data_IF_944120164964
#
_entry.id   IF_944120164964
#
_cell.length_a   1.000
_cell.length_b   1.000
_cell.length_c   1.000
_cell.angle_alpha   90.00
_cell.angle_beta   90.00
_cell.angle_gamma   90.00
#
_symmetry.space_group_name_H-M   'P 1'
#
loop_
_entity.id
_entity.type
_entity.pdbx_description
1 polymer ?
#
# COMPACT_ATOMS: atom_id res chain seq x y z
N UNK A 1 3.51 6.76 -6.87
CA UNK A 1 1.96 7.04 -6.62
C UNK A 1 1.89 8.55 -6.62
N UNK A 2 1.31 9.76 -7.29
CA UNK A 2 0.72 11.05 -7.34
C UNK A 2 0.08 11.49 -6.70
N UNK A 3 0.21 12.56 -6.19
CA UNK A 3 -0.14 13.11 -5.32
C UNK A 3 -0.94 14.79 -5.84
N UNK A 4 -1.83 15.05 -5.34
CA UNK A 4 -2.10 16.68 -5.32
C UNK A 4 -3.34 17.26 -4.42
N UNK A 5 -2.98 18.40 -3.89
CA UNK A 5 -3.02 19.08 -2.90
C UNK A 5 -3.55 20.19 -3.26
N UNK A 6 -5.10 21.03 -2.85
CA UNK A 6 -5.45 21.95 -3.02
C UNK A 6 -4.71 23.27 -2.22
N UNK A 7 -4.43 24.16 -2.90
CA UNK A 7 -3.30 25.26 -2.03
C UNK A 7 -4.31 26.68 -2.65
N UNK A 8 -5.69 26.44 -3.10
CA UNK A 8 -6.11 27.69 -3.87
C UNK A 8 -7.64 27.41 -4.06
N UNK A 9 -8.25 28.10 -2.96
CA UNK A 9 -10.16 27.68 -3.12
C UNK A 9 -10.24 27.27 -1.76
N UNK A 10 -11.47 26.93 -1.61
CA UNK A 10 -12.05 26.09 -0.28
C UNK A 10 -12.36 24.78 -1.03
N UNK A 11 -12.99 24.45 -1.86
CA UNK A 11 -12.96 23.59 -2.68
C UNK A 11 -13.10 23.29 -3.97
N UNK A 12 -12.82 22.52 -4.95
CA UNK A 12 -12.45 22.26 -6.12
C UNK A 12 -12.81 20.48 -7.02
N UNK A 13 -13.78 20.27 -7.61
CA UNK A 13 -13.86 18.96 -8.05
C UNK A 13 -13.16 19.21 -9.61
N UNK A 14 -12.24 17.67 -9.94
CA UNK A 14 -11.68 17.50 -11.00
C UNK A 14 -12.25 16.20 -11.00
N UNK A 15 -12.95 15.78 -12.37
CA UNK A 15 -13.51 14.55 -12.73
C UNK A 15 -13.95 13.49 -12.03
N UNK A 16 -14.97 14.08 -10.60
CA UNK A 16 -16.06 13.72 -10.04
C UNK A 16 -15.59 13.84 -8.55
N UNK A 17 -14.06 13.71 -8.68
CA UNK A 17 -13.14 14.26 -7.04
C UNK A 17 -13.54 15.38 -6.62
N UNK A 18 -13.77 15.58 -4.98
CA UNK A 18 -13.93 16.39 -4.72
C UNK A 18 -12.26 16.63 -4.04
N UNK A 19 -11.60 18.11 -4.26
CA UNK A 19 -10.78 18.14 -3.73
C UNK A 19 -10.52 19.51 -2.44
N UNK A 20 -10.63 19.33 -1.40
CA UNK A 20 -10.70 20.15 0.28
C UNK A 20 -9.51 20.90 0.26
N UNK A 21 -9.00 22.11 0.65
CA UNK A 21 -7.92 23.04 0.75
C UNK A 21 -7.39 22.78 1.79
N UNK A 22 -6.09 22.33 1.50
CA UNK A 22 -4.74 21.98 2.49
C UNK A 22 -4.49 20.00 2.28
N UNK A 23 -5.60 19.21 1.91
CA UNK A 23 -5.69 18.37 1.74
C UNK A 23 -5.14 17.68 1.00
N UNK A 24 -4.47 16.84 1.45
CA UNK A 24 -3.31 15.50 -0.09
C UNK A 24 -4.41 14.63 -0.24
N UNK A 25 -4.55 14.34 -1.84
CA UNK A 25 -4.98 13.11 -1.99
C UNK A 25 -4.08 12.23 -3.05
N UNK A 26 -4.36 11.27 -2.90
CA UNK A 26 -3.42 10.20 -3.81
C UNK A 26 -4.38 10.18 -5.55
N UNK A 27 -3.92 10.58 -6.46
CA UNK A 27 -4.66 10.88 -7.93
C UNK A 27 -3.95 9.53 -9.02
N UNK A 28 -4.76 9.76 -9.79
CA UNK A 28 -4.14 8.89 -11.08
C UNK A 28 -2.98 10.04 -11.51
N UNK A 29 -2.05 9.30 -12.90
CA UNK A 29 -0.81 9.94 -13.45
C UNK A 29 -1.70 10.71 -14.04
N UNK A 30 -3.17 10.81 -14.84
CA UNK A 30 -4.00 11.68 -16.14
C UNK A 30 -4.17 12.87 -15.11
N UNK A 31 -4.94 12.61 -14.07
CA UNK A 31 -5.02 13.64 -12.91
C UNK A 31 -3.91 14.37 -12.36
N UNK A 32 -2.92 13.96 -12.48
CA UNK A 32 -1.39 14.49 -11.84
C UNK A 32 -1.03 15.48 -13.01
N UNK A 33 -1.03 14.81 -14.21
CA UNK A 33 -0.40 15.93 -15.36
C UNK A 33 -1.41 16.93 -15.67
N UNK A 34 -2.68 16.85 -16.03
CA UNK A 34 -3.74 17.66 -15.63
C UNK A 34 -3.68 18.83 -14.43
N UNK A 35 -3.27 18.48 -13.63
CA UNK A 35 -3.52 19.37 -12.68
C UNK A 35 -1.90 20.07 -12.00
N UNK A 36 -1.00 19.35 -12.80
CA UNK A 36 0.46 20.20 -12.38
C UNK A 36 0.46 21.72 -13.10
N UNK A 37 0.04 21.75 -14.03
CA UNK A 37 -0.16 22.75 -14.71
C UNK A 37 -1.29 24.26 -14.17
N UNK A 38 -2.07 23.25 -12.94
CA UNK A 38 -2.64 24.30 -12.56
C UNK A 38 -2.11 25.03 -10.94
N UNK A 39 -2.39 26.15 -11.06
CA UNK A 39 -1.57 27.12 -9.98
C UNK A 39 -2.81 27.00 -8.50
N UNK A 40 -3.52 26.40 -8.50
CA UNK A 40 -4.69 26.35 -7.27
C UNK A 40 -4.18 24.57 -6.62
N UNK A 41 -3.23 23.92 -7.20
CA UNK A 41 -2.65 22.62 -6.64
C UNK A 41 -1.15 22.52 -6.68
N UNK A 42 -0.94 22.00 -5.80
CA UNK A 42 0.44 21.61 -5.40
C UNK A 42 0.07 20.06 -6.00
N UNK A 43 1.09 19.82 -6.50
CA UNK A 43 1.53 18.46 -7.19
C UNK A 43 2.67 17.59 -6.23
N UNK A 44 2.80 16.39 -6.04
CA UNK A 44 3.98 15.80 -5.84
C UNK A 44 4.33 14.02 -6.69
N UNK A 45 5.49 14.03 -7.23
CA UNK A 45 5.24 12.67 -7.48
C UNK A 45 5.95 12.21 -5.76
N UNK A 46 4.89 10.99 -5.25
CA UNK A 46 5.75 10.66 -4.67
C UNK A 46 6.61 9.52 -5.19
N UNK A 47 7.56 8.67 -4.71
CA UNK A 47 7.78 7.51 -4.58
C UNK A 47 7.07 6.69 -3.88
N UNK A 48 6.74 5.54 -4.53
CA UNK A 48 5.85 4.63 -3.74
C UNK A 48 6.46 4.34 -2.29
N UNK A 49 5.94 4.97 -1.23
CA UNK A 49 6.70 4.63 0.21
C UNK A 49 6.85 2.80 0.07
N UNK A 50 7.03 2.42 -0.06
CA UNK A 50 6.89 0.91 0.40
C UNK A 50 6.72 0.81 1.18
N UNK A 51 5.70 2.07 2.37
CA UNK A 51 4.81 1.17 3.16
C UNK A 51 4.73 -0.38 2.42
N UNK A 52 4.97 -1.66 2.73
CA UNK A 52 4.22 -2.79 2.11
C UNK A 52 3.15 -2.93 2.27
N UNK A 53 2.89 -2.95 1.12
CA UNK A 53 0.77 -2.98 1.41
C UNK A 53 0.24 -4.06 1.54
N UNK A 54 0.26 -3.61 3.41
CA UNK A 54 -0.09 -4.85 4.10
C UNK A 54 -1.62 -4.82 3.76
N UNK A 55 -1.81 -5.43 2.74
CA UNK A 55 -3.36 -4.97 1.92
C UNK A 55 -3.99 -6.78 2.54
N UNK A 56 -4.26 -6.52 3.92
CA UNK A 56 -5.23 -7.51 4.36
C UNK A 56 -6.22 -7.41 3.04
N UNK A 57 -6.18 -9.31 2.42
CA UNK A 57 -7.09 -9.47 1.85
C UNK A 57 -6.11 -9.80 0.43
N UNK A 58 -4.72 -9.74 -0.29
CA UNK A 58 -4.13 -10.41 -1.36
C UNK A 58 -3.29 -10.85 -1.05
N UNK A 59 -3.58 -12.26 -1.28
CA UNK A 59 -2.56 -13.57 -1.81
C UNK A 59 -1.51 -13.17 -2.01
N UNK A 60 -0.32 -13.26 -0.52
CA UNK A 60 1.04 -13.07 -1.10
C UNK A 60 1.78 -14.43 -1.98
N UNK A 61 2.40 -13.85 -3.25
CA UNK A 61 3.54 -14.70 -3.73
C UNK A 61 4.25 -14.88 -3.31
N UNK A 62 4.80 -15.85 -3.02
CA UNK A 62 6.27 -16.84 -3.17
C UNK A 62 7.03 -15.51 -3.79
N UNK A 63 7.25 -14.28 -5.09
CA UNK A 63 8.03 -13.65 -5.16
C UNK A 63 7.99 -12.05 -4.74
N UNK A 64 6.89 -12.03 -3.96
CA UNK A 64 6.23 -11.10 -3.08
C UNK A 64 7.15 -11.23 -1.99
N UNK A 65 6.88 -12.15 -1.35
CA UNK A 65 7.73 -12.64 -0.20
C UNK A 65 9.42 -12.87 0.18
N UNK A 66 9.94 -13.14 -0.78
CA UNK A 66 10.87 -12.98 -1.18
C UNK A 66 11.73 -11.88 -1.02
N UNK A 67 11.36 -11.04 -1.36
CA UNK A 67 11.12 -8.99 -1.52
C UNK A 67 11.33 -8.72 -0.58
N UNK A 68 10.78 -9.05 0.47
CA UNK A 68 9.97 -8.74 2.18
C UNK A 68 11.54 -9.24 3.30
N UNK A 69 11.59 -8.23 4.60
CA UNK A 69 12.56 -8.20 4.84
C UNK A 69 11.82 -9.30 6.00
N UNK A 70 12.31 -10.07 6.65
CA UNK A 70 12.14 -11.69 8.13
C UNK A 70 10.88 -11.16 9.12
N UNK A 71 11.07 -9.19 9.53
CA UNK A 71 10.05 -8.52 10.25
C UNK A 71 8.41 -8.41 9.66
N UNK A 72 9.01 -8.73 8.37
CA UNK A 72 7.41 -8.47 7.57
C UNK A 72 6.97 -10.02 7.20
N UNK A 73 8.24 -10.65 7.00
CA UNK A 73 7.33 -12.29 6.85
C UNK A 73 6.58 -12.66 7.97
N UNK A 74 7.28 -12.38 9.13
CA UNK A 74 6.69 -12.66 10.62
C UNK A 74 5.62 -12.07 10.80
N UNK A 75 5.47 -10.66 10.84
CA UNK A 75 4.26 -9.84 10.74
C UNK A 75 2.94 -10.54 9.75
N UNK A 76 3.24 -10.85 8.61
CA UNK A 76 2.25 -11.90 7.45
C UNK A 76 1.77 -12.83 8.60
N UNK A 77 2.65 -13.67 9.26
CA UNK A 77 2.55 -15.07 9.83
C UNK A 77 2.03 -14.74 10.91
N UNK A 78 2.02 -13.78 12.00
CA UNK A 78 1.13 -13.51 12.59
C UNK A 78 0.06 -13.00 12.67
N UNK A 79 -0.27 -12.11 11.39
CA UNK A 79 -1.87 -11.54 10.94
C UNK A 79 -2.72 -12.93 10.41
N UNK A 80 -1.91 -13.63 9.71
CA UNK A 80 -2.64 -14.81 9.37
C UNK A 80 -2.96 -16.14 10.18
N UNK A 81 -1.62 -15.96 11.15
CA UNK A 81 -2.11 -17.11 12.34
C UNK A 81 -3.05 -16.07 13.38
N UNK A 82 -4.33 -17.22 13.13
CA UNK A 82 -5.66 -16.43 14.42
C UNK A 82 -5.22 -17.33 15.67
N UNK A 83 -4.26 -17.04 16.67
CA UNK A 83 -4.35 -17.56 17.65
C UNK A 83 -2.82 -17.29 18.21
N UNK A 84 -2.33 -17.93 19.20
CA UNK A 84 -1.37 -17.61 19.85
C UNK A 84 0.04 -18.98 19.12
N UNK A 85 -0.42 -19.34 18.14
CA UNK A 85 0.41 -20.34 17.25
C UNK A 85 1.64 -18.99 17.13
N UNK A 86 2.85 -19.73 17.38
CA UNK A 86 4.67 -19.16 17.14
C UNK A 86 4.80 -20.41 16.00
N UNK A 87 4.56 -20.29 15.03
CA UNK A 87 5.34 -21.00 14.27
C UNK A 87 7.07 -20.41 13.98
N UNK A 88 8.04 -21.71 14.76
CA UNK A 88 9.34 -21.43 14.88
C UNK A 88 9.44 -22.07 13.26
N UNK A 89 9.62 -20.89 12.36
CA UNK A 89 10.79 -21.13 10.73
C UNK A 89 12.30 -20.39 11.30
N UNK A 90 13.13 -21.47 10.79
CA UNK A 90 14.50 -21.31 10.93
C UNK A 90 14.82 -20.56 9.72
N UNK A 91 14.25 -20.72 8.67
CA UNK A 91 15.07 -20.09 7.22
C UNK A 91 13.98 -19.54 6.50
N UNK A 92 14.27 -18.34 5.85
CA UNK A 92 13.47 -17.37 5.19
C UNK A 92 12.28 -18.50 3.83
N UNK A 93 13.47 -19.68 3.76
CA UNK A 93 11.94 -20.00 2.93
C UNK A 93 10.78 -20.76 3.22
N UNK A 94 10.72 -21.98 4.62
CA UNK A 94 10.20 -21.78 5.53
C UNK A 94 9.08 -21.17 5.96
N UNK A 95 9.45 -20.01 6.10
CA UNK A 95 8.36 -18.66 6.55
C UNK A 95 7.10 -18.64 5.20
N UNK A 96 8.15 -18.52 3.95
CA UNK A 96 7.26 -18.07 2.77
C UNK A 96 6.35 -19.61 2.77
N UNK A 97 6.83 -20.27 2.71
CA UNK A 97 5.92 -21.76 2.37
C UNK A 97 4.92 -21.44 3.53
N UNK A 98 5.59 -21.78 4.75
CA UNK A 98 4.37 -21.24 5.85
C UNK A 98 3.29 -19.97 5.37
N UNK A 99 3.57 -18.88 4.81
CA UNK A 99 2.98 -18.02 4.87
C UNK A 99 1.77 -18.58 3.27
N UNK A 100 2.07 -18.91 2.78
CA UNK A 100 1.54 -19.35 1.60
C UNK A 100 0.36 -20.67 2.07
N UNK A 101 0.79 -21.46 2.68
CA UNK A 101 -0.12 -22.11 3.44
C UNK A 101 -0.40 -22.11 4.53
N UNK A 102 -0.94 -21.12 5.29
CA UNK A 102 -2.19 -20.35 5.84
C UNK A 102 -2.92 -19.41 5.01
N UNK A 103 -2.60 -19.06 4.08
CA UNK A 103 -3.67 -18.30 2.83
C UNK A 103 -4.27 -19.19 1.96
N UNK A 104 -3.92 -20.28 2.33
CA UNK A 104 -4.40 -21.19 1.51
C UNK A 104 -5.61 -21.56 2.39
N UNK A 105 -5.35 -22.07 3.64
CA UNK A 105 -6.11 -22.41 5.10
C UNK A 105 -7.21 -21.11 5.40
N UNK A 106 -6.97 -20.16 5.13
CA UNK A 106 -8.44 -19.07 4.84
C UNK A 106 -9.18 -18.89 3.54
N UNK A 107 -8.96 -19.67 2.46
CA UNK A 107 -9.71 -19.95 1.29
C UNK A 107 -11.10 -20.46 1.70
#
# INVERSE_FOLDING_TARGET
MYFAKLVGGKTYTVDGRVFNDGVEQVVEKETYDYLKDNRLFAVREGEKEVAPSLLVGEKHTESTLKKLSKAEQEAIIRKLTTGDFIHDTKNENERITLILELQEQEA
#
